data_IF_032823664590
#
_entry.id   IF_032823664590
#
_cell.length_a   1.000
_cell.length_b   1.000
_cell.length_c   1.000
_cell.angle_alpha   90.00
_cell.angle_beta   90.00
_cell.angle_gamma   90.00
#
_symmetry.space_group_name_H-M   'P 1'
#
loop_
_entity.id
_entity.type
_entity.pdbx_description
1 polymer ?
#
# COMPACT_ATOMS: atom_id res chain seq x y z
N UNK A 1 -10.17 2.07 -1.93
CA UNK A 1 -9.23 0.74 -1.75
C UNK A 1 -8.30 1.00 -0.26
N UNK A 2 -7.58 1.64 -0.08
CA UNK A 2 -6.58 1.91 0.68
C UNK A 2 -7.27 2.20 2.15
N UNK A 3 -8.47 2.67 2.44
CA UNK A 3 -9.14 2.29 3.87
C UNK A 3 -9.88 1.44 4.07
N UNK A 4 -10.25 0.75 3.23
CA UNK A 4 -10.25 -1.18 3.42
C UNK A 4 -9.02 -2.23 3.57
N UNK A 5 -8.45 -1.68 2.67
CA UNK A 5 -6.98 -2.07 2.95
C UNK A 5 -6.35 -2.27 4.51
N UNK A 6 -6.15 -1.25 4.75
CA UNK A 6 -5.53 -0.83 5.91
C UNK A 6 -5.86 -1.89 7.12
N UNK A 7 -7.28 -1.76 7.34
CA UNK A 7 -7.88 -2.87 8.58
C UNK A 7 -7.41 -3.98 8.09
N UNK A 8 -7.40 -4.37 7.44
CA UNK A 8 -7.11 -5.68 6.95
C UNK A 8 -5.46 -6.01 6.59
N UNK A 9 -5.03 -5.42 6.36
CA UNK A 9 -3.40 -5.61 6.64
C UNK A 9 -2.91 -5.05 7.81
N UNK A 10 -3.52 -4.32 8.79
CA UNK A 10 -3.25 -4.23 10.25
C UNK A 10 -3.49 -5.60 10.80
N UNK A 11 -4.77 -6.01 10.63
CA UNK A 11 -5.77 -7.74 11.35
C UNK A 11 -4.53 -8.60 10.62
N UNK A 12 -4.29 -8.74 9.10
CA UNK A 12 -2.82 -9.62 8.90
C UNK A 12 -1.30 -9.53 9.69
N UNK A 13 -1.03 -7.96 10.16
CA UNK A 13 0.08 -8.16 10.98
C UNK A 13 -0.12 -8.16 12.50
N UNK A 14 -1.06 -7.73 12.90
CA UNK A 14 -1.03 -8.15 14.66
C UNK A 14 -2.31 -9.57 14.84
N UNK A 15 -2.76 -10.17 13.78
CA UNK A 15 -3.19 -11.52 14.23
C UNK A 15 -2.74 -12.34 15.02
N UNK A 16 -3.29 -13.04 15.80
CA UNK A 16 -2.34 -13.98 16.91
C UNK A 16 -1.82 -15.32 16.23
N UNK A 17 -1.08 -15.83 16.10
CA UNK A 17 -0.55 -16.86 14.95
C UNK A 17 -0.90 -18.38 15.41
N UNK A 18 -1.61 -18.44 16.66
CA UNK A 18 -2.09 -19.50 17.00
C UNK A 18 -3.49 -19.88 16.40
N UNK A 19 -4.18 -18.69 15.92
CA UNK A 19 -5.39 -19.23 15.14
C UNK A 19 -5.08 -19.80 13.66
N UNK A 20 -5.53 -21.32 13.55
CA UNK A 20 -5.03 -22.03 12.73
C UNK A 20 -6.31 -22.45 11.91
N UNK A 21 -5.89 -22.28 10.61
CA UNK A 21 -7.47 -22.79 9.92
C UNK A 21 -7.07 -24.20 9.06
N UNK A 22 -7.48 -25.68 9.60
CA UNK A 22 -7.54 -26.66 8.85
C UNK A 22 -8.30 -26.89 7.66
N UNK A 23 -7.96 -27.67 6.64
CA UNK A 23 -8.43 -27.62 5.46
C UNK A 23 -7.97 -28.69 4.71
N UNK A 24 -8.45 -29.99 5.44
CA UNK A 24 -8.11 -30.57 5.13
C UNK A 24 -7.07 -31.32 6.02
N UNK A 25 -6.14 -31.99 5.12
CA UNK A 25 -4.92 -32.07 5.62
C UNK A 25 -3.91 -31.02 5.58
N UNK A 26 -3.99 -30.33 5.39
CA UNK A 26 -3.56 -28.19 5.09
C UNK A 26 -3.57 -27.81 6.62
N UNK A 27 -2.58 -27.32 7.25
CA UNK A 27 -2.86 -26.50 8.47
C UNK A 27 -2.45 -25.00 7.96
N UNK A 28 -3.01 -24.09 7.83
CA UNK A 28 -2.68 -22.45 7.43
C UNK A 28 -3.22 -21.75 8.51
N UNK A 29 -2.22 -20.95 8.68
CA UNK A 29 -2.62 -19.58 9.28
C UNK A 29 -3.77 -18.71 9.15
N UNK A 30 -4.87 -18.16 10.01
CA UNK A 30 -5.65 -17.69 9.57
C UNK A 30 -5.44 -16.59 9.23
N UNK A 31 -4.17 -15.83 9.41
CA UNK A 31 -3.66 -14.61 9.08
C UNK A 31 -3.85 -14.42 7.65
N UNK A 32 -3.30 -15.53 6.57
CA UNK A 32 -3.49 -15.31 5.33
C UNK A 32 -4.71 -15.51 4.77
N UNK A 33 -5.87 -15.61 5.23
CA UNK A 33 -7.11 -14.98 4.99
C UNK A 33 -7.48 -13.10 4.91
N UNK A 34 -6.53 -12.43 5.70
CA UNK A 34 -6.62 -11.50 5.70
C UNK A 34 -5.31 -10.52 4.49
N UNK A 35 -4.28 -10.97 4.75
CA UNK A 35 -3.62 -10.90 3.78
C UNK A 35 -4.09 -11.46 1.77
N UNK A 36 -4.78 -12.07 1.67
CA UNK A 36 -5.41 -12.24 0.58
C UNK A 36 -6.17 -10.89 0.51
N UNK A 37 -7.72 -10.72 1.50
CA UNK A 37 -8.43 -9.78 1.33
C UNK A 37 -7.38 -8.50 0.95
N UNK A 38 -6.61 -8.01 1.80
CA UNK A 38 -5.52 -7.36 1.80
C UNK A 38 -5.23 -6.57 0.36
N UNK A 39 -4.63 -8.13 -0.45
CA UNK A 39 -4.22 -7.77 -1.40
C UNK A 39 -4.97 -7.62 -2.54
N UNK A 40 -6.23 -7.89 -2.40
CA UNK A 40 -7.32 -7.45 -3.37
C UNK A 40 -7.44 -5.75 -3.53
N UNK A 41 -8.38 -4.82 -1.94
CA UNK A 41 -8.51 -4.23 -1.64
C UNK A 41 -7.05 -2.66 -1.92
N UNK A 42 -5.87 -3.49 -1.67
CA UNK A 42 -4.64 -2.59 -2.02
C UNK A 42 -3.90 -2.63 -3.71
N UNK A 43 -4.55 -3.10 -4.42
CA UNK A 43 -4.88 -3.00 -5.58
C UNK A 43 -5.20 -1.90 -6.86
N UNK A 44 -6.73 -1.40 -5.80
CA UNK A 44 -7.35 -0.52 -6.15
C UNK A 44 -7.02 0.96 -6.61
N UNK A 45 -5.91 0.84 -6.32
CA UNK A 45 -5.39 2.47 -6.66
C UNK A 45 -4.65 2.43 -7.76
N UNK A 46 -3.99 1.46 -7.97
CA UNK A 46 -3.18 1.16 -9.42
C UNK A 46 -4.06 1.38 -10.99
N UNK A 47 -5.25 0.94 -11.27
CA UNK A 47 -5.94 1.70 -12.44
C UNK A 47 -6.46 2.40 -12.42
N UNK A 48 -6.94 3.53 -11.76
CA UNK A 48 -7.41 4.72 -11.63
C UNK A 48 -6.24 6.24 -11.81
N UNK A 49 -5.00 5.33 -11.09
CA UNK A 49 -3.65 6.48 -11.12
C UNK A 49 -3.38 6.29 -12.28
N UNK A 50 -2.68 5.66 -12.99
CA UNK A 50 -2.94 5.37 -14.19
C UNK A 50 -3.23 5.89 -15.50
N UNK A 51 -4.65 5.52 -15.41
CA UNK A 51 -6.14 6.54 -16.23
C UNK A 51 -5.74 7.97 -16.11
N UNK A 52 -5.58 8.69 -14.72
CA UNK A 52 -5.95 9.76 -13.86
C UNK A 52 -4.49 10.50 -14.50
N UNK A 53 -3.25 10.22 -14.79
CA UNK A 53 -1.89 10.11 -15.10
C UNK A 53 -1.79 10.47 -17.04
N UNK A 54 -2.71 9.12 -17.53
CA UNK A 54 -2.34 9.29 -18.65
C UNK A 54 -3.46 10.38 -19.37
N UNK A 55 -4.72 10.66 -18.86
CA UNK A 55 -5.63 11.69 -19.45
C UNK A 55 -5.39 12.68 -18.74
N UNK A 56 -3.93 13.43 -17.91
CA UNK A 56 -3.70 14.60 -18.01
C UNK A 56 -2.60 15.33 -19.02
N UNK A 57 -2.29 14.38 -19.59
CA UNK A 57 -1.10 14.31 -20.57
C UNK A 57 -1.32 14.22 -21.71
N UNK A 58 -0.71 14.60 -23.13
CA UNK A 58 -0.67 14.94 -24.48
C UNK A 58 -0.25 13.52 -24.94
N UNK A 59 -0.80 12.61 -25.92
CA UNK A 59 -0.97 11.48 -26.11
C UNK A 59 0.61 10.93 -26.45
N UNK A 60 2.02 11.94 -27.06
CA UNK A 60 3.01 11.70 -27.52
C UNK A 60 3.31 11.67 -26.14
N UNK A 61 3.34 12.29 -24.67
CA UNK A 61 3.92 12.07 -23.80
C UNK A 61 3.54 11.05 -22.90
N UNK A 62 2.40 10.53 -22.85
CA UNK A 62 1.47 9.04 -22.01
C UNK A 62 3.11 8.07 -21.76
N UNK A 63 4.48 7.49 -22.78
CA UNK A 63 5.48 6.77 -22.76
C UNK A 63 6.14 7.32 -21.33
N UNK A 64 6.53 8.53 -21.29
CA UNK A 64 7.49 9.05 -20.16
C UNK A 64 6.69 9.53 -19.17
N UNK A 65 5.14 9.90 -18.82
CA UNK A 65 4.54 9.99 -17.75
C UNK A 65 4.54 8.80 -17.21
N UNK A 66 4.21 7.76 -18.13
CA UNK A 66 3.97 6.21 -17.20
C UNK A 66 5.37 5.73 -16.68
N UNK A 67 6.96 6.55 -17.21
CA UNK A 67 8.05 6.12 -16.84
C UNK A 67 8.51 6.89 -15.72
N UNK A 68 8.05 8.01 -15.54
CA UNK A 68 8.21 8.92 -14.74
C UNK A 68 7.21 8.63 -13.03
N UNK A 69 5.74 7.77 -13.70
CA UNK A 69 5.32 7.10 -12.75
C UNK A 69 5.98 5.96 -12.11
N UNK A 70 6.13 5.10 -12.69
CA UNK A 70 6.57 3.71 -12.25
C UNK A 70 7.89 4.67 -11.62
N UNK A 71 9.06 5.24 -12.02
CA UNK A 71 10.44 5.18 -11.35
C UNK A 71 9.75 6.04 -10.02
N UNK A 72 8.91 7.00 -9.72
CA UNK A 72 8.43 7.51 -8.38
C UNK A 72 7.87 6.44 -7.68
N UNK A 73 7.37 5.44 -8.03
CA UNK A 73 6.57 3.78 -7.51
C UNK A 73 8.10 3.63 -6.95
N UNK A 74 8.56 3.26 -7.74
CA UNK A 74 10.04 2.15 -7.61
C UNK A 74 11.09 2.53 -6.80
N UNK A 75 10.98 4.04 -6.65
CA UNK A 75 12.24 4.85 -5.92
C UNK A 75 12.00 4.97 -4.44
N UNK A 76 10.30 5.80 -4.55
CA UNK A 76 9.95 6.12 -2.92
C UNK A 76 9.02 4.99 -2.38
N UNK A 77 8.55 4.03 -3.24
CA UNK A 77 7.31 2.78 -3.11
C UNK A 77 8.79 2.04 -2.35
N UNK A 78 9.15 1.71 -3.48
CA UNK A 78 9.95 0.04 -3.10
C UNK A 78 11.12 -0.16 -2.78
N UNK A 79 11.91 1.43 -2.91
CA UNK A 79 13.27 1.63 -2.29
C UNK A 79 13.30 2.69 -0.72
N UNK A 80 12.22 3.35 -0.62
CA UNK A 80 12.35 4.03 0.89
C UNK A 80 11.44 3.19 1.43
N UNK A 81 10.73 2.81 1.26
CA UNK A 81 9.33 1.78 2.35
C UNK A 81 10.52 1.03 3.07
N UNK A 82 11.32 -0.29 2.64
CA UNK A 82 12.34 -1.04 3.29
C UNK A 82 13.39 -0.73 4.29
N UNK A 83 13.63 1.12 3.42
CA UNK A 83 14.86 1.27 4.59
C UNK A 83 13.96 1.98 5.78
N UNK A 84 12.52 2.39 5.05
CA UNK A 84 12.09 3.32 6.45
C UNK A 84 11.73 2.32 7.64
N UNK A 85 11.38 1.17 7.15
CA UNK A 85 10.84 0.16 8.18
C UNK A 85 12.02 -0.66 9.02
N UNK A 86 13.33 -1.11 8.16
CA UNK A 86 14.37 -1.36 8.89
C UNK A 86 14.86 -0.18 10.21
N UNK A 87 14.82 1.14 9.88
CA UNK A 87 15.22 2.11 10.59
C UNK A 87 14.46 1.98 11.24
N UNK A 88 12.91 1.73 11.66
CA UNK A 88 11.81 1.79 12.65
C UNK A 88 12.18 0.72 13.73
N UNK A 89 12.29 -0.82 12.63
CA UNK A 89 12.70 -1.88 13.26
C UNK A 89 14.08 -2.00 14.45
N UNK A 90 14.93 -1.59 13.73
CA UNK A 90 16.14 -1.15 14.86
C UNK A 90 15.82 -0.28 15.91
N UNK A 91 15.31 0.94 15.73
CA UNK A 91 14.55 1.45 17.10
C UNK A 91 13.39 0.82 18.01
N UNK A 92 12.89 -0.09 17.74
CA UNK A 92 11.95 -1.03 18.29
C UNK A 92 12.49 -2.23 18.91
N UNK A 93 14.08 -2.24 18.58
CA UNK A 93 14.48 -3.46 19.39
C UNK A 93 14.35 -4.26 20.36
N UNK A 94 14.53 -3.20 21.14
CA UNK A 94 13.92 -4.10 22.62
C UNK A 94 12.51 -4.57 22.82
N UNK A 95 11.57 -4.86 21.84
CA UNK A 95 10.78 -5.60 21.77
C UNK A 95 11.27 -7.28 20.83
N UNK A 96 12.11 -7.03 20.65
CA UNK A 96 12.72 -8.50 19.75
C UNK A 96 12.19 -9.17 18.71
N UNK A 97 11.42 -10.28 18.58
CA UNK A 97 10.60 -10.76 17.25
C UNK A 97 9.67 -9.80 16.80
N UNK A 98 9.30 -8.85 17.70
CA UNK A 98 7.60 -8.00 17.26
C UNK A 98 8.28 -6.75 16.75
N UNK A 99 9.75 -6.55 17.25
CA UNK A 99 10.16 -5.25 16.22
C UNK A 99 9.71 -4.64 14.79
N UNK A 100 9.99 -6.13 14.29
CA UNK A 100 9.63 -6.33 12.72
C UNK A 100 8.00 -5.70 12.40
N UNK A 101 7.53 -6.65 13.35
CA UNK A 101 5.41 -6.85 13.35
C UNK A 101 5.02 -5.26 13.49
N UNK A 102 6.02 -4.76 14.37
CA UNK A 102 5.32 -2.94 14.64
C UNK A 102 6.03 -1.99 13.85
N UNK A 103 7.23 -2.41 13.25
CA UNK A 103 7.68 -1.79 12.15
C UNK A 103 6.78 -1.57 11.32
N UNK A 104 6.45 -2.79 10.77
CA UNK A 104 5.80 -3.02 9.35
C UNK A 104 4.27 -2.37 9.73
N UNK A 105 3.60 -2.33 10.53
CA UNK A 105 2.40 -1.97 11.05
C UNK A 105 2.33 -0.54 11.25
N UNK A 106 3.08 0.08 11.63
CA UNK A 106 3.47 1.87 11.37
C UNK A 106 3.70 2.27 9.79
N UNK A 107 4.57 1.19 9.31
CA UNK A 107 4.61 1.47 7.35
C UNK A 107 3.51 1.31 7.24
N UNK A 108 2.82 0.25 7.31
CA UNK A 108 1.52 0.15 6.36
C UNK A 108 -0.03 1.11 7.01
N UNK A 109 0.13 1.90 8.46
CA UNK A 109 -0.23 3.02 8.60
C UNK A 109 -0.11 4.47 8.24
N UNK A 110 1.05 4.47 7.73
CA UNK A 110 1.46 5.63 6.84
C UNK A 110 0.39 6.34 5.22
N UNK A 111 0.45 4.63 4.45
CA UNK A 111 -0.74 4.44 3.66
C UNK A 111 -1.63 5.72 3.63
N UNK A 112 -2.27 5.51 5.41
CA UNK A 112 -3.41 6.59 5.49
C UNK A 112 -3.27 8.10 5.19
N UNK A 113 -1.82 8.65 4.69
CA UNK A 113 -1.52 10.09 4.17
C UNK A 113 -1.57 10.38 2.58
N UNK A 114 -1.25 9.16 2.46
CA UNK A 114 -1.05 8.70 0.78
C UNK A 114 -2.73 8.28 0.23
N UNK A 115 -3.62 7.85 1.08
CA UNK A 115 -4.96 8.36 0.65
C UNK A 115 -5.64 9.49 0.81
N UNK A 116 -5.40 10.44 2.02
CA UNK A 116 -5.73 11.72 2.21
C UNK A 116 -5.55 12.51 1.32
N UNK A 117 -3.69 12.36 0.84
CA UNK A 117 -3.25 12.80 -0.25
C UNK A 117 -4.19 12.78 -1.61
N UNK A 118 -4.25 11.69 -1.96
CA UNK A 118 -5.10 11.41 -2.67
C UNK A 118 -6.32 11.82 -3.14
N UNK A 119 -7.16 12.03 -1.88
CA UNK A 119 -8.82 12.43 -1.91
C UNK A 119 -8.44 13.92 -2.26
N UNK A 120 -7.61 14.82 -1.44
CA UNK A 120 -7.36 16.33 -1.87
C UNK A 120 -6.59 16.91 -3.49
N UNK A 121 -5.88 15.69 -3.77
CA UNK A 121 -5.78 15.47 -5.25
C UNK A 121 -7.49 15.58 -6.23
N UNK A 122 -7.80 14.61 -6.18
CA UNK A 122 -8.90 13.88 -7.01
C UNK A 122 -9.71 15.15 -7.18
N UNK A 123 -9.94 16.49 -6.15
CA UNK A 123 -10.43 17.40 -6.85
C UNK A 123 -10.04 18.64 -7.92
N UNK A 124 -8.52 18.35 -8.03
CA UNK A 124 -8.13 19.50 -8.56
C UNK A 124 -7.91 18.41 -9.78
N UNK A 125 -8.06 17.01 -10.18
CA UNK A 125 -7.90 16.70 -11.26
C UNK A 125 -9.03 16.63 -12.00
N UNK A 126 -10.42 16.96 -11.27
CA UNK A 126 -11.32 16.87 -11.97
C UNK A 126 -11.90 18.45 -12.26
N UNK A 127 -10.98 19.33 -11.95
CA UNK A 127 -11.21 20.68 -12.31
C UNK A 127 -10.10 20.64 -13.92
N UNK A 128 -9.15 20.30 -13.91
CA UNK A 128 -7.88 20.02 -15.18
C UNK A 128 -8.53 19.56 -15.90
N UNK A 129 -9.41 18.10 -15.80
CA UNK A 129 -10.06 17.74 -16.74
C UNK A 129 -11.12 18.23 -17.80
N UNK A 130 -11.91 19.45 -16.79
CA UNK A 130 -12.76 20.50 -16.99
C UNK A 130 -12.36 21.22 -18.21
N UNK A 131 -11.14 21.67 -17.92
CA UNK A 131 -10.44 22.72 -18.89
C UNK A 131 -9.70 22.23 -19.81
N UNK A 132 -9.58 20.59 -20.58
CA UNK A 132 -8.94 19.95 -21.87
C UNK A 132 -10.18 19.17 -22.54
#
# INVERSE_FOLDING_TARGET
>A
GIFLALPTQLAFLLWPVEHRLLIGSVDLPFALVFMGLSAIFASFWIAPSYAAVQNLVPQHWRTQASALMLLAINLLGMGFGPLLVGVLSDGFSTYGDDSVRYALAIGVSLSVVGGIAYLGGSARYAKAIGET
#
